data_IF_600134637702
#
_entry.id   IF_600134637702
#
_cell.length_a   1.000
_cell.length_b   1.000
_cell.length_c   1.000
_cell.angle_alpha   90.00
_cell.angle_beta   90.00
_cell.angle_gamma   90.00
#
_symmetry.space_group_name_H-M   'P 1'
#
loop_
_entity.id
_entity.type
_entity.pdbx_description
1 polymer ?
#
# COMPACT_ATOMS: atom_id res chain seq x y z
N UNK A 1 40.97 9.99 -80.86
CA UNK A 1 39.88 9.19 -80.93
C UNK A 1 39.84 8.53 -79.33
N UNK A 2 38.88 7.61 -78.63
CA UNK A 2 38.94 7.60 -76.94
C UNK A 2 39.33 7.41 -76.43
N UNK A 3 39.73 7.14 -75.15
CA UNK A 3 39.28 6.71 -73.98
C UNK A 3 39.13 4.83 -74.38
N UNK A 4 39.98 4.55 -72.78
CA UNK A 4 39.13 3.71 -71.62
C UNK A 4 40.78 3.78 -70.13
N UNK A 5 39.95 3.94 -69.20
CA UNK A 5 40.64 3.79 -67.64
C UNK A 5 40.49 2.21 -67.24
N UNK A 6 41.64 1.86 -66.38
CA UNK A 6 41.13 0.56 -65.42
C UNK A 6 42.10 -0.07 -64.84
N UNK A 7 43.17 0.62 -64.01
CA UNK A 7 44.28 -0.13 -63.00
C UNK A 7 44.18 -0.10 -61.39
N UNK A 8 43.32 -1.21 -61.31
CA UNK A 8 43.61 -2.57 -59.80
C UNK A 8 44.24 -1.57 -58.95
N UNK A 9 43.49 -1.94 -57.65
CA UNK A 9 43.48 -1.33 -56.45
C UNK A 9 44.55 -1.57 -55.77
N UNK A 10 45.58 -0.85 -55.01
CA UNK A 10 47.02 -1.47 -54.29
C UNK A 10 46.63 -2.07 -52.78
N UNK A 11 46.86 -3.62 -53.02
CA UNK A 11 46.95 -4.36 -52.01
C UNK A 11 48.34 -3.46 -50.49
N UNK A 12 47.63 -2.98 -49.58
CA UNK A 12 48.43 -3.18 -48.44
C UNK A 12 48.14 -4.25 -47.61
N UNK A 13 49.37 -4.90 -46.47
CA UNK A 13 49.23 -6.15 -46.17
C UNK A 13 49.96 -5.84 -44.80
N UNK A 14 49.86 -6.28 -43.68
CA UNK A 14 50.20 -6.10 -42.45
C UNK A 14 50.90 -5.24 -41.60
N UNK A 15 50.62 -5.78 -40.08
CA UNK A 15 50.25 -6.89 -39.16
C UNK A 15 49.50 -6.14 -38.30
N UNK A 16 49.09 -6.98 -37.24
CA UNK A 16 48.16 -6.68 -35.81
C UNK A 16 48.81 -6.69 -34.28
N UNK A 17 48.39 -5.48 -33.91
CA UNK A 17 48.94 -5.44 -32.41
C UNK A 17 47.58 -4.72 -31.99
N UNK A 18 47.33 -4.98 -30.46
CA UNK A 18 46.33 -4.85 -29.92
C UNK A 18 45.85 -3.60 -29.40
N UNK A 19 44.92 -3.12 -28.89
CA UNK A 19 44.40 -2.36 -27.98
C UNK A 19 43.26 -2.96 -27.57
N UNK A 20 43.33 -3.60 -26.64
CA UNK A 20 42.47 -4.00 -25.51
C UNK A 20 41.03 -3.25 -25.38
N UNK A 21 39.72 -3.97 -25.52
CA UNK A 21 38.59 -4.40 -25.05
C UNK A 21 38.15 -3.18 -24.46
N UNK A 22 36.99 -2.48 -25.17
CA UNK A 22 36.31 -1.23 -24.45
C UNK A 22 34.85 -1.75 -25.03
N UNK A 23 34.08 -2.90 -25.38
CA UNK A 23 32.93 -2.98 -25.88
C UNK A 23 31.39 -3.72 -24.81
N UNK A 24 32.23 -4.32 -23.78
CA UNK A 24 31.47 -4.73 -23.09
C UNK A 24 30.99 -3.79 -21.37
N UNK A 25 30.03 -3.57 -21.06
CA UNK A 25 29.56 -3.41 -19.49
C UNK A 25 29.05 -2.06 -19.43
N UNK A 26 27.71 -1.76 -19.17
CA UNK A 26 26.85 -0.49 -18.99
C UNK A 26 25.88 -0.49 -20.13
N UNK A 27 24.53 -0.09 -20.20
CA UNK A 27 23.47 -0.34 -18.88
C UNK A 27 22.29 -1.33 -18.84
N UNK A 28 22.44 -2.42 -18.67
CA UNK A 28 21.19 -2.79 -18.37
C UNK A 28 20.69 -2.47 -17.05
N UNK A 29 20.15 -1.49 -17.09
CA UNK A 29 19.61 -0.88 -15.68
C UNK A 29 18.49 -0.42 -16.32
N UNK A 30 17.02 -0.38 -15.85
CA UNK A 30 15.45 0.44 -16.20
C UNK A 30 14.66 -0.77 -15.59
N UNK A 31 14.17 -1.56 -16.02
CA UNK A 31 13.59 -2.42 -15.40
C UNK A 31 13.42 -3.24 -13.64
N UNK A 32 14.17 -2.74 -13.13
CA UNK A 32 13.95 -3.08 -11.66
C UNK A 32 13.93 -1.95 -10.68
N UNK A 33 14.07 -0.76 -11.16
CA UNK A 33 13.59 0.84 -10.54
C UNK A 33 11.90 1.11 -10.56
N UNK A 34 11.22 0.46 -11.09
CA UNK A 34 10.17 0.76 -11.36
C UNK A 34 9.19 -0.13 -10.41
N UNK A 35 9.50 -1.47 -10.58
CA UNK A 35 9.09 -2.47 -9.49
C UNK A 35 9.24 -2.18 -7.79
N UNK A 36 10.49 -1.70 -7.79
CA UNK A 36 10.40 -1.13 -6.39
C UNK A 36 9.33 0.24 -5.91
N UNK A 37 9.41 1.04 -6.90
CA UNK A 37 8.40 2.30 -6.07
C UNK A 37 7.04 1.77 -6.36
N UNK A 38 6.91 0.77 -7.45
CA UNK A 38 5.19 0.19 -7.50
C UNK A 38 4.86 -0.79 -6.40
N UNK A 39 6.09 -1.66 -5.82
CA UNK A 39 6.03 -2.25 -4.75
C UNK A 39 5.83 -1.47 -3.30
N UNK A 40 6.36 -0.18 -3.46
CA UNK A 40 6.12 0.71 -2.23
C UNK A 40 5.08 1.67 -2.05
N UNK A 41 4.33 1.55 -3.02
CA UNK A 41 2.54 1.81 -3.62
C UNK A 41 1.70 1.56 -3.44
N UNK A 42 1.73 -0.06 -3.52
CA UNK A 42 0.57 -1.08 -3.21
C UNK A 42 0.52 -1.28 -1.61
N UNK A 43 1.25 -1.10 -0.68
CA UNK A 43 0.97 -1.44 0.62
C UNK A 43 0.47 -0.19 1.69
N UNK A 44 -1.04 -0.35 0.63
CA UNK A 44 -1.77 0.79 1.42
C UNK A 44 -2.07 -0.37 2.68
N UNK A 45 -2.10 0.01 3.59
CA UNK A 45 -2.40 -0.91 4.85
C UNK A 45 -4.13 -0.96 4.71
N UNK A 46 -5.17 -1.50 4.36
CA UNK A 46 -6.55 -1.21 4.59
C UNK A 46 -6.46 -1.95 6.24
N UNK A 47 -6.99 -0.41 6.77
CA UNK A 47 -7.16 -0.81 8.19
C UNK A 47 -8.89 -0.82 8.24
N UNK A 48 -9.83 -2.17 8.79
CA UNK A 48 -11.13 -2.14 8.69
C UNK A 48 -11.43 -1.33 10.07
N UNK A 49 -12.76 -0.72 9.90
CA UNK A 49 -13.21 -0.22 11.62
C UNK A 49 -14.24 -1.86 11.67
N UNK A 50 -13.88 -2.03 13.31
CA UNK A 50 -14.24 -3.05 13.92
C UNK A 50 -15.18 -2.84 14.70
N UNK A 51 -16.81 -3.12 14.19
CA UNK A 51 -17.37 -2.61 15.30
C UNK A 51 -17.56 -3.11 16.61
N UNK A 52 -17.68 -2.98 17.81
CA UNK A 52 -17.90 -3.33 19.15
C UNK A 52 -18.93 -2.58 20.13
N UNK A 53 -19.46 -3.89 20.71
CA UNK A 53 -20.57 -3.66 21.65
C UNK A 53 -19.92 -3.61 23.02
N UNK A 54 -20.13 -2.71 23.95
CA UNK A 54 -19.44 -3.07 25.09
C UNK A 54 -21.30 -3.00 26.39
N UNK A 55 -21.17 -4.23 26.90
CA UNK A 55 -22.25 -4.15 28.21
C UNK A 55 -21.80 -3.90 29.58
N UNK A 56 -22.22 -3.20 30.07
CA UNK A 56 -21.90 -2.53 31.76
C UNK A 56 -23.07 -2.98 32.26
N UNK A 57 -23.30 -3.99 33.56
CA UNK A 57 -23.93 -4.07 34.16
C UNK A 57 -23.88 -3.76 35.87
N UNK A 58 -24.90 -3.73 36.70
CA UNK A 58 -25.06 -3.75 38.04
C UNK A 58 -24.83 -4.73 38.82
N UNK A 59 -24.33 -4.68 40.21
CA UNK A 59 -24.37 -5.96 41.01
C UNK A 59 -25.55 -6.67 41.13
N UNK A 60 -26.88 -6.88 40.85
CA UNK A 60 -27.74 -7.70 40.49
C UNK A 60 -28.01 -8.11 38.80
N UNK A 61 -27.17 -7.42 38.38
CA UNK A 61 -26.75 -8.64 37.13
C UNK A 61 -27.54 -7.87 35.81
N UNK A 62 -28.01 -6.40 36.25
CA UNK A 62 -29.20 -6.02 35.12
C UNK A 62 -27.84 -4.61 33.69
N UNK A 63 -28.40 -5.00 33.18
CA UNK A 63 -27.61 -4.24 32.30
C UNK A 63 -28.16 -2.26 32.25
N UNK A 64 -26.96 -1.46 32.83
CA UNK A 64 -26.81 -0.09 33.06
C UNK A 64 -26.69 0.26 31.44
N UNK A 65 -25.83 0.08 31.22
CA UNK A 65 -24.95 1.07 29.83
C UNK A 65 -24.38 -0.18 28.63
N UNK A 66 -24.87 0.34 27.44
CA UNK A 66 -24.19 -0.43 26.08
C UNK A 66 -24.18 0.57 25.35
N UNK A 67 -22.18 0.75 25.41
CA UNK A 67 -21.61 1.56 24.39
C UNK A 67 -21.40 0.67 22.68
N UNK A 68 -21.97 1.08 21.63
CA UNK A 68 -21.81 0.82 20.26
C UNK A 68 -20.46 1.62 19.74
N UNK A 69 -19.37 0.80 19.20
CA UNK A 69 -18.90 1.90 18.54
C UNK A 69 -18.76 0.97 16.87
N UNK A 70 -19.13 1.84 16.08
CA UNK A 70 -18.39 1.28 14.62
C UNK A 70 -16.92 1.31 13.99
N UNK A 71 -16.18 1.78 15.07
CA UNK A 71 -14.38 1.68 14.89
C UNK A 71 -14.65 3.09 14.62
N UNK A 72 -15.31 3.98 14.04
CA UNK A 72 -15.26 5.64 14.51
C UNK A 72 -16.45 6.24 15.22
N UNK A 73 -17.32 6.09 15.48
CA UNK A 73 -18.36 6.76 16.00
C UNK A 73 -18.73 5.78 16.89
N UNK A 74 -19.04 6.52 18.26
CA UNK A 74 -19.04 5.35 19.40
C UNK A 74 -20.92 5.94 19.76
N UNK A 75 -21.67 5.45 20.18
CA UNK A 75 -23.33 5.56 20.60
C UNK A 75 -23.59 5.04 21.65
N UNK A 76 -23.67 5.48 22.71
CA UNK A 76 -23.94 5.07 24.26
C UNK A 76 -25.41 5.30 24.52
N UNK A 77 -25.77 3.82 25.07
CA UNK A 77 -27.45 3.87 25.94
C UNK A 77 -26.79 3.30 27.15
N UNK A 78 -27.84 4.42 27.89
CA UNK A 78 -27.73 4.17 29.62
C UNK A 78 -29.03 4.04 30.13
N UNK A 79 -29.04 2.81 30.86
CA UNK A 79 -30.62 2.75 31.44
C UNK A 79 -30.20 2.82 33.11
N UNK A 80 -31.48 3.55 33.35
CA UNK A 80 -31.96 3.75 34.84
C UNK A 80 -32.89 2.23 35.36
N UNK A 81 -32.80 2.21 36.85
CA UNK A 81 -33.94 1.20 37.62
C UNK A 81 -34.13 1.61 38.95
N UNK A 82 -35.54 1.43 38.79
CA UNK A 82 -36.06 1.52 40.65
C UNK A 82 -35.80 -0.02 41.53
N UNK A 83 -35.87 0.75 42.55
CA UNK A 83 -35.65 -0.36 43.76
C UNK A 83 -36.34 -1.87 43.31
N UNK A 84 -37.71 -2.08 42.59
CA UNK A 84 -38.73 -3.02 42.37
C UNK A 84 -37.42 -3.81 40.83
N UNK A 85 -36.88 -2.95 40.26
CA UNK A 85 -36.31 -3.72 39.29
C UNK A 85 -37.30 -3.18 37.96
N UNK A 86 -37.88 -2.33 37.60
CA UNK A 86 -38.31 -1.76 36.51
C UNK A 86 -37.71 -0.84 36.44
N UNK A 87 -37.78 -0.30 34.71
CA UNK A 87 -36.25 0.67 34.13
C UNK A 87 -37.30 2.06 33.90
N UNK A 88 -36.54 2.85 34.81
CA UNK A 88 -37.33 4.07 34.85
C UNK A 88 -36.82 5.21 33.76
N UNK A 89 -35.73 4.74 33.31
CA UNK A 89 -35.23 6.01 32.15
C UNK A 89 -34.42 5.13 30.97
N UNK A 90 -34.41 5.60 29.70
CA UNK A 90 -33.09 5.35 28.80
C UNK A 90 -32.53 6.44 28.44
N UNK A 91 -31.83 6.78 27.91
CA UNK A 91 -31.12 7.88 27.40
C UNK A 91 -30.24 7.15 26.83
N UNK A 92 -30.14 7.95 25.47
CA UNK A 92 -29.37 7.25 23.95
C UNK A 92 -28.37 9.00 23.88
N UNK A 93 -26.98 8.48 23.20
CA UNK A 93 -26.50 9.53 23.04
C UNK A 93 -25.83 8.87 22.05
N UNK A 94 -25.58 9.84 20.35
CA UNK A 94 -24.92 9.61 19.53
C UNK A 94 -24.08 10.75 18.96
N UNK A 95 -22.59 10.74 18.75
CA UNK A 95 -22.01 12.09 18.06
C UNK A 95 -22.63 12.28 17.01
N UNK A 96 -22.86 13.29 16.51
CA UNK A 96 -23.50 14.43 15.62
C UNK A 96 -23.06 13.95 14.29
#
# INVERSE_FOLDING_TARGET
MCMRIGVSERKSGGRPDAVHSHLMHKRVLHAAGLVASVALLTLSTVTFAASNANYTYDALGRLTKVAYSDGVKTTTVTYSYDTAGNRTSVVSSAPS
#
